data_IF_475239260141
#
_entry.id   IF_475239260141
#
_cell.length_a   1.000
_cell.length_b   1.000
_cell.length_c   1.000
_cell.angle_alpha   90.00
_cell.angle_beta   90.00
_cell.angle_gamma   90.00
#
_symmetry.space_group_name_H-M   'P 1'
#
loop_
_entity.id
_entity.type
_entity.pdbx_description
1 polymer ?
#
# COMPACT_ATOMS: atom_id res chain seq x y z
N UNK A 1 -14.27 15.74 19.26
CA UNK A 1 -12.87 15.42 17.96
C UNK A 1 -12.44 16.61 17.79
N UNK A 2 -12.75 18.11 17.72
CA UNK A 2 -11.89 19.13 17.57
C UNK A 2 -11.70 19.79 18.87
N UNK A 3 -12.03 19.79 20.10
CA UNK A 3 -11.85 19.95 20.88
C UNK A 3 -10.73 18.82 21.68
N UNK A 4 -10.98 17.71 20.88
CA UNK A 4 -9.72 16.68 21.29
C UNK A 4 -8.48 16.70 20.70
N UNK A 5 -8.25 18.14 19.52
CA UNK A 5 -7.34 18.33 18.47
C UNK A 5 -7.20 17.43 17.05
N UNK A 6 -8.66 16.79 16.66
CA UNK A 6 -8.56 16.08 15.52
C UNK A 6 -9.25 17.27 14.44
N UNK A 7 -9.00 17.12 13.10
CA UNK A 7 -9.47 17.63 12.16
C UNK A 7 -10.13 16.66 11.44
N UNK A 8 -11.89 17.68 11.52
CA UNK A 8 -12.82 17.07 11.19
C UNK A 8 -13.38 17.57 9.84
N UNK A 9 -13.53 16.58 8.79
CA UNK A 9 -14.45 17.07 8.10
C UNK A 9 -15.49 16.13 7.95
N UNK A 10 -16.98 17.64 8.04
CA UNK A 10 -18.29 16.86 7.37
C UNK A 10 -18.68 16.74 6.47
N UNK A 11 -19.10 15.70 6.40
CA UNK A 11 -20.19 15.04 4.74
C UNK A 11 -21.38 15.29 4.87
N UNK A 12 -21.99 15.63 3.81
CA UNK A 12 -23.00 15.71 3.93
C UNK A 12 -23.67 14.35 2.59
N UNK A 13 -24.07 13.14 3.52
CA UNK A 13 -24.02 12.07 3.22
C UNK A 13 -25.20 11.97 1.90
N UNK A 14 -26.41 12.80 1.84
CA UNK A 14 -27.35 12.79 1.11
C UNK A 14 -26.52 13.34 -0.85
N UNK A 15 -25.54 14.56 -0.13
CA UNK A 15 -25.17 14.86 -1.70
C UNK A 15 -24.26 14.39 -2.10
N UNK A 16 -22.93 12.98 -0.97
CA UNK A 16 -22.08 12.84 -1.60
C UNK A 16 -22.15 11.32 -1.80
N UNK A 17 -23.66 10.65 -1.42
CA UNK A 17 -23.91 9.59 -1.77
C UNK A 17 -24.79 9.70 -3.48
N UNK A 18 -25.16 10.45 -3.65
CA UNK A 18 -25.76 11.19 -4.87
C UNK A 18 -25.02 11.38 -6.00
N UNK A 19 -23.81 11.90 -5.22
CA UNK A 19 -22.49 11.81 -5.83
C UNK A 19 -21.65 10.50 -6.31
N UNK A 20 -21.65 9.87 -5.57
CA UNK A 20 -21.11 8.46 -6.12
C UNK A 20 -22.08 7.66 -7.05
N UNK A 21 -23.32 7.83 -6.61
CA UNK A 21 -24.51 7.39 -7.54
C UNK A 21 -24.52 7.47 -8.52
N UNK A 22 -23.69 8.94 -9.24
CA UNK A 22 -23.65 9.53 -10.39
C UNK A 22 -22.63 9.03 -11.32
N UNK A 23 -21.81 8.22 -10.58
CA UNK A 23 -20.34 7.94 -11.24
C UNK A 23 -20.69 6.30 -11.43
N UNK A 24 -21.72 5.74 -11.30
CA UNK A 24 -21.94 4.46 -11.36
C UNK A 24 -22.27 4.30 -13.05
N UNK A 25 -21.65 3.61 -13.71
CA UNK A 25 -21.24 3.24 -15.13
C UNK A 25 -21.93 2.12 -16.01
N UNK A 26 -22.52 2.05 -16.98
CA UNK A 26 -23.25 1.06 -17.56
C UNK A 26 -22.18 -0.30 -17.49
N UNK A 27 -22.21 -1.36 -16.52
CA UNK A 27 -21.55 -2.68 -16.17
C UNK A 27 -21.32 -2.92 -14.67
N UNK A 28 -21.42 -1.88 -13.83
CA UNK A 28 -20.73 -1.79 -12.65
C UNK A 28 -21.92 -2.80 -11.70
N UNK A 29 -21.81 -3.30 -10.97
CA UNK A 29 -22.35 -4.12 -9.92
C UNK A 29 -22.11 -3.67 -8.29
N UNK A 30 -20.97 -2.80 -7.94
CA UNK A 30 -20.89 -2.21 -6.86
C UNK A 30 -20.56 -0.62 -6.62
N UNK A 31 -20.12 -0.21 -5.93
CA UNK A 31 -19.66 1.51 -5.80
C UNK A 31 -18.85 0.78 -4.33
N UNK A 32 -17.49 1.43 -5.01
CA UNK A 32 -16.41 1.76 -4.19
C UNK A 32 -16.18 3.41 -3.17
N UNK A 33 -16.30 2.76 -2.23
CA UNK A 33 -16.42 4.01 -1.51
C UNK A 33 -15.17 5.22 -0.74
N UNK A 34 -13.88 3.54 -1.04
CA UNK A 34 -12.42 4.24 -0.51
C UNK A 34 -11.79 5.29 -1.31
N UNK A 35 -12.35 5.28 -2.76
CA UNK A 35 -11.33 6.58 -3.49
C UNK A 35 -11.86 7.45 -3.16
N UNK A 36 -13.14 8.17 -3.18
CA UNK A 36 -13.92 9.21 -2.30
C UNK A 36 -13.30 9.80 -1.28
N UNK A 37 -13.55 8.60 -0.03
CA UNK A 37 -12.86 9.53 1.27
C UNK A 37 -11.56 9.30 1.50
N UNK A 38 -10.63 8.89 0.34
CA UNK A 38 -9.04 9.01 0.29
C UNK A 38 -8.72 10.23 -0.69
N UNK A 39 -9.49 10.82 -1.46
CA UNK A 39 -9.41 11.94 -2.15
C UNK A 39 -10.03 13.00 -1.24
N UNK A 40 -10.95 12.84 -0.91
CA UNK A 40 -11.67 13.96 0.14
C UNK A 40 -10.37 14.43 1.21
N UNK A 41 -9.81 13.21 1.92
CA UNK A 41 -8.52 13.58 2.86
C UNK A 41 -7.47 14.16 2.13
N UNK A 42 -6.96 13.44 1.19
CA UNK A 42 -5.59 13.99 0.24
C UNK A 42 -5.75 15.16 0.19
N UNK A 43 -7.21 16.09 -0.25
CA UNK A 43 -7.42 17.16 -0.99
C UNK A 43 -7.53 18.01 0.40
N UNK A 44 -8.41 17.90 1.95
CA UNK A 44 -8.24 18.74 2.95
C UNK A 44 -7.28 18.92 3.33
N UNK A 45 -6.17 17.68 3.77
CA UNK A 45 -4.79 17.48 4.85
C UNK A 45 -3.72 18.93 3.27
N UNK A 46 -3.96 18.75 2.16
CA UNK A 46 -3.00 19.76 1.06
C UNK A 46 -3.82 20.96 1.01
N UNK A 47 -4.97 21.36 1.33
CA UNK A 47 -5.46 22.72 2.07
C UNK A 47 -5.35 23.06 2.96
N UNK A 48 -4.44 22.39 4.19
CA UNK A 48 -4.34 22.34 5.46
C UNK A 48 -2.83 22.62 5.57
N UNK A 49 -2.10 22.41 4.22
CA UNK A 49 -0.35 22.28 4.27
C UNK A 49 -0.20 21.56 4.93
N UNK A 50 -0.73 20.35 5.35
CA UNK A 50 -0.18 19.78 6.45
C UNK A 50 1.55 18.92 6.01
N UNK A 51 2.25 18.64 6.19
CA UNK A 51 3.88 18.00 6.10
C UNK A 51 3.20 16.30 6.26
N UNK A 52 2.37 15.69 7.15
CA UNK A 52 1.87 14.51 7.37
C UNK A 52 1.10 14.01 6.65
N UNK A 53 1.03 12.80 6.12
CA UNK A 53 -0.18 12.38 5.57
C UNK A 53 -1.27 11.69 6.70
N UNK A 54 -2.06 11.87 7.02
CA UNK A 54 -3.27 10.86 7.90
C UNK A 54 -4.00 10.30 7.43
N UNK A 55 -3.99 8.91 7.42
CA UNK A 55 -5.33 7.93 7.23
C UNK A 55 -6.73 8.41 7.83
N UNK A 56 -7.65 9.31 7.29
CA UNK A 56 -9.15 9.44 7.62
C UNK A 56 -9.46 8.17 8.40
N UNK A 57 -10.12 8.57 9.58
CA UNK A 57 -10.73 7.54 10.36
C UNK A 57 -12.65 7.58 9.88
N UNK A 58 -13.36 6.97 9.54
CA UNK A 58 -14.81 7.43 9.17
C UNK A 58 -15.41 7.39 10.04
N UNK A 59 -16.46 8.28 10.42
CA UNK A 59 -17.52 8.09 11.37
C UNK A 59 -18.46 8.32 11.28
N UNK A 60 -19.32 7.31 11.48
CA UNK A 60 -21.01 7.66 10.98
C UNK A 60 -21.93 7.12 11.89
N UNK A 61 -23.15 8.34 11.49
CA UNK A 61 -24.18 8.01 12.35
C UNK A 61 -25.67 7.78 11.76
N UNK A 62 -26.32 6.65 12.61
CA UNK A 62 -27.74 6.05 11.40
C UNK A 62 -26.89 5.34 10.58
N UNK A 63 -27.49 5.64 9.68
CA UNK A 63 -27.31 5.52 7.61
C UNK A 63 -25.91 5.52 7.58
N UNK A 64 -25.34 6.49 8.08
CA UNK A 64 -23.54 7.04 7.31
C UNK A 64 -22.92 5.64 8.40
N UNK A 65 -23.46 5.75 9.70
CA UNK A 65 -22.66 4.34 10.28
C UNK A 65 -22.45 2.79 9.96
N UNK A 66 -23.79 2.89 8.98
CA UNK A 66 -23.55 1.21 8.01
C UNK A 66 -22.83 1.65 6.59
N UNK A 67 -23.28 3.42 6.02
CA UNK A 67 -22.12 3.35 5.33
C UNK A 67 -20.37 3.01 5.47
N UNK A 68 -20.10 3.77 7.14
CA UNK A 68 -18.97 3.86 7.24
C UNK A 68 -18.26 2.61 7.29
N UNK A 69 -18.99 1.55 7.90
CA UNK A 69 -18.75 0.41 8.16
C UNK A 69 -18.39 -0.48 7.05
N UNK A 70 -19.58 -0.50 5.76
CA UNK A 70 -19.00 -0.76 4.37
C UNK A 70 -18.17 -0.08 3.34
N UNK A 71 -17.37 0.89 3.78
CA UNK A 71 -16.63 1.77 3.66
C UNK A 71 -15.16 1.33 3.99
N UNK A 72 -15.22 1.05 5.56
CA UNK A 72 -14.18 0.39 5.59
C UNK A 72 -13.89 -1.20 5.31
N UNK A 73 -15.18 -1.76 5.56
CA UNK A 73 -14.64 -3.10 4.93
C UNK A 73 -14.39 -3.93 4.32
N UNK A 74 -14.70 -2.64 2.61
CA UNK A 74 -13.77 -2.73 1.80
C UNK A 74 -12.81 -2.40 1.56
N UNK A 75 -12.15 -1.42 2.52
CA UNK A 75 -11.24 -0.95 2.57
C UNK A 75 -9.91 -1.34 1.88
N UNK A 76 -8.90 -1.16 1.13
CA UNK A 76 -7.56 -1.76 1.13
C UNK A 76 -6.54 -1.50 1.87
N UNK A 77 -5.60 -2.19 2.13
CA UNK A 77 -4.11 -1.43 3.35
C UNK A 77 -3.77 -0.26 3.11
N UNK A 78 -3.54 0.27 3.90
CA UNK A 78 -2.86 1.86 3.92
C UNK A 78 -4.08 2.95 3.03
N UNK A 79 -5.52 2.76 3.38
CA UNK A 79 -6.12 3.46 3.25
C UNK A 79 -6.97 4.14 3.87
N UNK A 80 -7.56 3.73 4.77
CA UNK A 80 -7.82 4.29 6.09
C UNK A 80 -7.32 3.87 7.38
N UNK A 81 -7.27 4.51 8.41
CA UNK A 81 -6.83 4.22 9.38
C UNK A 81 -8.25 2.63 10.49
N UNK A 82 -9.55 3.33 10.10
CA UNK A 82 -10.72 2.59 10.63
C UNK A 82 -11.48 3.85 10.76
N UNK A 83 -12.88 3.18 11.38
CA UNK A 83 -14.19 3.77 11.60
C UNK A 83 -15.13 3.87 12.93
N UNK A 84 -15.72 3.91 12.90
CA UNK A 84 -16.92 3.86 13.64
C UNK A 84 -17.87 4.17 13.81
N UNK A 85 -18.99 3.81 14.11
CA UNK A 85 -20.37 4.16 13.80
C UNK A 85 -21.45 4.03 14.96
N UNK A 86 -21.96 5.37 15.28
CA UNK A 86 -22.66 5.73 16.40
C UNK A 86 -24.42 5.46 15.43
N UNK A 87 -24.76 4.29 16.54
CA UNK A 87 -26.29 3.96 16.40
C UNK A 87 -26.52 3.66 14.65
N UNK A 88 -25.67 2.39 14.50
CA UNK A 88 -25.76 2.53 13.17
C UNK A 88 -26.75 1.66 12.00
N UNK A 89 -27.45 1.97 11.11
CA UNK A 89 -28.44 1.91 10.97
C UNK A 89 -28.60 0.40 10.17
N UNK A 90 -29.87 -0.62 10.33
CA UNK A 90 -29.51 -2.43 10.11
C UNK A 90 -29.09 -2.02 8.25
N UNK A 91 -29.60 -1.22 7.78
CA UNK A 91 -29.32 -0.91 5.92
C UNK A 91 -29.15 0.31 5.70
N UNK A 92 -28.24 0.85 4.48
CA UNK A 92 -28.64 2.09 3.89
C UNK A 92 -28.88 1.76 2.31
N UNK A 93 -29.35 2.81 1.89
CA UNK A 93 -29.51 3.33 0.54
C UNK A 93 -28.37 3.14 -0.33
N UNK A 94 -28.85 3.04 -1.25
CA UNK A 94 -27.75 2.97 -2.48
C UNK A 94 -28.48 2.18 -3.82
N UNK A 95 -27.34 2.73 -4.81
CA UNK A 95 -28.26 1.94 -6.09
C UNK A 95 -27.84 0.65 -6.33
N UNK A 96 -26.61 0.35 -5.44
CA UNK A 96 -25.61 -0.97 -6.12
C UNK A 96 -25.07 -1.46 -4.35
N UNK A 97 -24.67 -2.24 -4.37
CA UNK A 97 -24.10 -2.93 -2.89
C UNK A 97 -22.47 -1.92 -2.94
N UNK A 98 -21.80 -1.62 -2.00
CA UNK A 98 -20.55 -1.89 -1.57
C UNK A 98 -19.73 -2.67 -2.13
N UNK A 99 -18.40 -2.51 -2.83
CA UNK A 99 -18.01 -3.94 -3.28
C UNK A 99 -17.31 -4.64 -2.02
N UNK A 100 -16.16 -5.20 -2.43
CA UNK A 100 -15.43 -6.45 -1.34
C UNK A 100 -15.79 -6.14 0.37
N UNK A 101 -15.03 -7.35 0.96
CA UNK A 101 -15.46 -6.93 2.31
C UNK A 101 -16.52 -7.58 3.01
N UNK A 102 -17.36 -7.05 3.65
CA UNK A 102 -18.35 -6.73 4.25
C UNK A 102 -19.59 -7.25 3.20
N UNK A 103 -19.99 -8.61 3.08
CA UNK A 103 -21.05 -9.41 2.49
C UNK A 103 -22.54 -8.59 2.59
N UNK A 104 -22.91 -8.36 1.39
CA UNK A 104 -24.04 -7.22 1.14
C UNK A 104 -25.40 -8.44 1.18
N UNK A 105 -26.35 -7.93 2.06
CA UNK A 105 -27.51 -8.52 2.29
C UNK A 105 -28.88 -7.23 1.64
N UNK A 106 -29.35 -7.63 -0.06
CA UNK A 106 -30.41 -6.98 -0.33
C UNK A 106 -31.55 -6.92 0.44
N UNK A 107 -31.95 -5.54 0.95
CA UNK A 107 -33.15 -5.13 1.66
C UNK A 107 -34.62 -5.00 1.42
N UNK A 108 -34.21 -4.66 -0.36
CA UNK A 108 -35.48 -4.12 -1.24
C UNK A 108 -35.37 -2.46 -1.27
N UNK A 109 -36.43 -1.81 -2.19
CA UNK A 109 -35.90 -0.67 -2.16
C UNK A 109 -34.91 0.35 -2.56
N UNK A 110 -33.58 -0.54 -2.90
CA UNK A 110 -32.67 -0.18 -3.40
C UNK A 110 -32.04 0.26 -1.83
N UNK A 111 -31.62 -0.82 -1.03
CA UNK A 111 -31.58 -0.78 0.50
C UNK A 111 -30.53 -2.05 0.97
N UNK A 112 -29.35 -2.31 1.53
CA UNK A 112 -28.61 -3.01 1.53
C UNK A 112 -28.02 -3.02 2.65
N UNK A 113 -28.18 -4.11 3.68
CA UNK A 113 -27.66 -4.86 5.00
C UNK A 113 -25.88 -4.61 4.50
N UNK A 114 -25.21 -5.24 5.94
CA UNK A 114 -24.08 -5.43 5.44
C UNK A 114 -23.79 -6.49 7.03
N UNK A 115 -22.68 -7.74 6.35
CA UNK A 115 -22.34 -8.69 7.42
C UNK A 115 -21.62 -7.58 8.61
N UNK A 116 -21.79 -7.51 9.86
CA UNK A 116 -20.98 -7.35 10.74
C UNK A 116 -19.86 -8.23 11.41
N UNK A 117 -20.18 -9.16 10.72
CA UNK A 117 -19.11 -10.60 11.62
C UNK A 117 -17.71 -10.86 10.18
N UNK A 118 -17.74 -9.89 9.35
CA UNK A 118 -16.83 -9.81 8.32
C UNK A 118 -15.34 -9.42 9.03
N UNK A 119 -14.18 -10.15 8.27
CA UNK A 119 -12.77 -9.76 8.79
C UNK A 119 -12.36 -8.61 7.80
N UNK A 120 -11.96 -7.98 9.13
CA UNK A 120 -11.49 -6.21 8.26
C UNK A 120 -10.23 -6.49 8.41
N UNK A 121 -9.26 -5.27 7.37
CA UNK A 121 -8.13 -5.21 7.15
C UNK A 121 -7.79 -4.18 8.50
N UNK A 122 -9.09 -3.12 8.77
CA UNK A 122 -8.49 -2.07 9.62
C UNK A 122 -9.66 -2.31 11.09
N UNK A 123 -9.39 -1.47 11.86
CA UNK A 123 -10.11 -1.60 13.31
C UNK A 123 -11.63 -0.62 12.80
N UNK A 124 -12.61 -1.07 13.30
CA UNK A 124 -13.72 -0.69 13.78
C UNK A 124 -14.51 -0.99 14.39
N UNK A 125 -15.03 0.19 15.23
CA UNK A 125 -16.40 0.11 16.66
C UNK A 125 -17.41 0.67 16.26
N UNK A 126 -18.48 -0.39 16.39
CA UNK A 126 -19.65 0.12 16.85
C UNK A 126 -20.02 0.66 18.13
N UNK A 127 -20.98 1.70 18.34
CA UNK A 127 -21.42 2.01 19.73
C UNK A 127 -22.71 2.19 19.58
N UNK A 128 -23.39 1.66 20.51
CA UNK A 128 -24.83 1.21 20.25
C UNK A 128 -25.68 1.45 22.36
N UNK A 129 -26.79 1.31 21.94
CA UNK A 129 -27.70 1.58 23.03
C UNK A 129 -27.81 0.12 24.00
N UNK A 130 -27.78 -0.71 23.52
CA UNK A 130 -28.34 -2.18 23.15
C UNK A 130 -26.78 -3.32 22.83
N UNK A 131 -27.13 -4.03 23.52
CA UNK A 131 -25.43 -5.46 22.81
C UNK A 131 -25.07 -5.82 24.46
N UNK A 132 -23.87 -5.95 23.70
CA UNK A 132 -22.60 -6.57 24.39
C UNK A 132 -21.30 -6.12 24.02
N UNK A 133 -20.66 -5.25 25.03
CA UNK A 133 -19.42 -4.98 25.38
C UNK A 133 -18.38 -5.71 24.69
N UNK A 134 -17.78 -5.45 23.54
CA UNK A 134 -16.42 -5.85 23.02
C UNK A 134 -15.11 -5.82 22.69
N UNK A 135 -13.91 -5.89 23.10
CA UNK A 135 -12.82 -5.50 23.19
C UNK A 135 -12.36 -5.44 21.80
N UNK A 136 -11.75 -4.28 20.74
CA UNK A 136 -11.03 -4.24 19.72
C UNK A 136 -10.15 -5.78 19.66
N UNK A 137 -10.22 -5.87 18.40
CA UNK A 137 -8.90 -7.20 18.34
C UNK A 137 -7.79 -6.67 18.34
N UNK A 138 -6.30 -6.84 19.04
CA UNK A 138 -5.24 -6.41 18.66
C UNK A 138 -4.29 -6.41 17.53
N UNK A 139 -4.94 -7.00 16.41
CA UNK A 139 -4.25 -7.27 15.20
C UNK A 139 -5.24 -7.41 14.30
N UNK A 140 -4.87 -7.67 12.91
CA UNK A 140 -5.75 -8.46 11.95
C UNK A 140 -5.55 -9.71 11.97
N UNK A 141 -6.59 -10.34 11.33
CA UNK A 141 -7.99 -9.74 10.69
C UNK A 141 -8.97 -8.81 12.06
N UNK A 142 -9.47 -8.04 11.51
CA UNK A 142 -9.73 -7.46 12.38
C UNK A 142 -11.36 -7.69 12.83
N UNK A 143 -11.88 -7.77 13.90
CA UNK A 143 -13.58 -8.19 14.23
C UNK A 143 -13.29 -6.85 14.42
N UNK A 144 -15.04 -6.35 14.15
CA UNK A 144 -15.85 -5.07 14.61
C UNK A 144 -15.94 -5.13 16.21
N UNK A 145 -15.42 -4.63 16.77
CA UNK A 145 -15.59 -4.23 18.38
C UNK A 145 -17.20 -3.36 18.74
N UNK A 146 -17.37 -3.82 19.94
CA UNK A 146 -18.96 -3.17 20.55
C UNK A 146 -18.93 -2.50 21.85
N UNK A 147 -19.32 -0.95 21.72
CA UNK A 147 -19.34 -0.50 23.00
C UNK A 147 -20.91 -0.16 23.05
N UNK A 148 -21.11 -0.83 24.19
CA UNK A 148 -22.63 -0.38 24.67
C UNK A 148 -22.71 0.99 25.37
N UNK A 149 -23.72 2.30 25.12
CA UNK A 149 -23.65 3.33 25.69
C UNK A 149 -24.84 3.72 25.63
N UNK A 150 -25.41 3.92 26.54
CA UNK A 150 -27.10 3.98 26.56
C UNK A 150 -27.40 5.91 26.76
N UNK A 151 -26.73 6.52 27.60
CA UNK A 151 -26.42 8.10 27.56
C UNK A 151 -26.01 8.26 26.22
N UNK A 152 -26.57 9.56 25.77
CA UNK A 152 -26.15 10.31 24.42
C UNK A 152 -24.90 10.96 24.53
N UNK A 153 -24.73 11.64 26.03
CA UNK A 153 -23.61 11.30 26.12
C UNK A 153 -22.12 11.66 26.61
N UNK A 154 -22.36 9.96 26.97
CA UNK A 154 -21.27 9.25 27.11
C UNK A 154 -21.29 8.52 25.47
N UNK A 155 -22.25 8.53 25.02
CA UNK A 155 -22.15 7.56 23.57
C UNK A 155 -21.45 8.77 22.45
N UNK A 156 -21.12 9.76 22.74
CA UNK A 156 -20.51 10.68 22.06
C UNK A 156 -19.00 10.71 22.23
N UNK A 157 -19.12 10.62 23.34
CA UNK A 157 -17.39 10.56 24.27
C UNK A 157 -17.04 8.89 23.65
N UNK A 158 -17.44 8.20 23.80
CA UNK A 158 -16.95 6.77 23.25
C UNK A 158 -16.84 7.17 22.16
N UNK A 159 -17.57 7.88 20.85
CA UNK A 159 -17.26 8.05 19.64
C UNK A 159 -16.11 8.42 19.60
N UNK A 160 -15.96 9.88 20.17
CA UNK A 160 -14.93 10.28 20.21
C UNK A 160 -13.27 10.10 20.77
N UNK A 161 -13.54 8.82 21.70
CA UNK A 161 -12.40 8.44 22.29
C UNK A 161 -11.38 7.27 21.21
N UNK A 162 -12.79 6.59 20.66
CA UNK A 162 -12.38 5.26 19.53
C UNK A 162 -12.08 6.13 18.46
N UNK A 163 -12.46 6.95 18.27
CA UNK A 163 -11.87 7.60 17.01
C UNK A 163 -10.50 8.12 17.24
N UNK A 164 -10.26 8.69 18.38
CA UNK A 164 -8.53 8.89 18.93
C UNK A 164 -7.63 7.99 18.87
N UNK A 165 -8.23 7.03 19.21
CA UNK A 165 -7.00 5.64 19.55
C UNK A 165 -6.97 5.15 18.24
N UNK A 166 -8.03 5.12 17.75
CA UNK A 166 -7.70 4.21 15.91
C UNK A 166 -6.81 5.00 15.29
N UNK A 167 -7.17 6.93 15.02
CA UNK A 167 -5.89 7.56 14.67
C UNK A 167 -4.86 7.55 14.91
N UNK A 168 -4.54 7.81 16.48
CA UNK A 168 -2.94 7.22 17.20
C UNK A 168 -2.62 5.99 16.97
N UNK A 169 -2.98 4.98 16.69
CA UNK A 169 -2.56 3.71 16.81
C UNK A 169 -2.03 3.56 15.46
N UNK A 170 -2.85 4.29 13.98
CA UNK A 170 -2.27 4.62 12.72
C UNK A 170 -0.89 5.23 12.92
N UNK A 171 -0.88 6.20 13.42
CA UNK A 171 0.08 7.57 13.58
C UNK A 171 1.61 6.62 14.02
N UNK A 172 2.21 6.63 13.44
CA UNK A 172 3.79 6.38 13.30
C UNK A 172 5.03 6.96 12.89
N UNK A 173 5.98 6.92 13.60
CA UNK A 173 7.33 7.99 13.40
C UNK A 173 7.78 7.65 11.95
N UNK A 174 7.61 6.30 11.23
CA UNK A 174 7.91 5.94 10.00
C UNK A 174 6.79 4.86 9.05
N UNK A 175 6.23 5.23 8.43
CA UNK A 175 4.79 4.65 7.75
C UNK A 175 5.95 2.70 7.25
N UNK A 176 5.56 2.38 8.03
CA UNK A 176 6.36 0.74 7.84
C UNK A 176 5.38 -0.10 8.49
N UNK A 177 5.34 -1.32 7.67
CA UNK A 177 5.08 -2.52 7.80
C UNK A 177 5.33 -3.36 7.47
N UNK A 178 5.71 -4.41 8.88
CA UNK A 178 6.40 -5.56 8.89
C UNK A 178 5.52 -6.93 8.89
N UNK A 179 6.12 -7.57 8.04
CA UNK A 179 5.32 -8.94 7.77
C UNK A 179 6.85 -9.74 7.90
N UNK A 180 5.90 -10.52 9.14
CA UNK A 180 7.60 -12.09 9.29
C UNK A 180 7.00 -13.22 9.28
N UNK A 181 7.93 -13.85 8.43
CA UNK A 181 7.61 -15.45 8.12
C UNK A 181 6.91 -16.34 9.07
N UNK A 182 6.71 -17.31 8.98
CA UNK A 182 6.60 -18.32 10.00
C UNK A 182 8.01 -18.47 10.51
N UNK A 183 8.43 -18.79 11.42
CA UNK A 183 9.78 -19.22 11.74
C UNK A 183 11.03 -17.90 11.88
N UNK A 184 12.27 -18.90 11.60
CA UNK A 184 13.45 -17.95 11.23
C UNK A 184 13.35 -16.99 9.69
N UNK A 185 13.73 -15.71 9.74
CA UNK A 185 13.82 -15.14 8.58
C UNK A 185 14.58 -15.64 7.69
N UNK A 186 14.42 -16.27 6.36
CA UNK A 186 15.84 -16.61 5.16
C UNK A 186 16.67 -15.41 4.68
N UNK A 187 15.78 -14.54 4.77
CA UNK A 187 16.16 -12.93 4.50
C UNK A 187 15.26 -11.83 4.82
N UNK A 188 16.54 -10.98 4.77
CA UNK A 188 15.67 -9.10 4.65
C UNK A 188 14.93 -8.50 3.79
N UNK A 189 13.81 -8.18 3.12
CA UNK A 189 13.35 -7.08 2.36
C UNK A 189 13.18 -5.78 2.84
N UNK A 190 13.64 -4.79 2.40
CA UNK A 190 13.05 -3.47 2.59
C UNK A 190 12.72 -3.05 1.64
N UNK A 191 11.60 -2.81 1.00
CA UNK A 191 10.81 -2.82 -0.10
C UNK A 191 9.57 -1.20 0.13
N UNK A 192 10.21 -0.37 -0.89
CA UNK A 192 9.47 1.03 -0.80
C UNK A 192 8.26 0.47 -1.50
N UNK A 193 7.20 1.12 -1.49
CA UNK A 193 6.24 1.25 -2.27
C UNK A 193 6.03 2.29 -3.54
N UNK A 194 5.17 2.00 -4.27
CA UNK A 194 4.81 3.18 -5.42
C UNK A 194 4.06 3.99 -4.67
N UNK A 195 4.30 4.96 -5.51
CA UNK A 195 3.14 6.97 -5.37
C UNK A 195 1.68 6.07 -4.51
N UNK A 196 0.49 5.19 -4.93
CA UNK A 196 0.25 4.64 -4.45
C UNK A 196 -0.38 4.19 -2.86
N UNK A 197 1.25 4.00 -2.29
CA UNK A 197 1.23 3.23 -0.98
C UNK A 197 1.25 2.36 -0.76
N UNK A 198 1.48 1.69 0.16
CA UNK A 198 1.71 -0.15 0.76
C UNK A 198 0.32 -0.76 0.38
N UNK A 199 -0.33 -1.09 -0.83
CA UNK A 199 -1.51 -1.29 -1.10
C UNK A 199 -1.97 -2.95 -1.83
N UNK A 200 -1.18 -2.69 -3.31
CA UNK A 200 -1.26 -3.24 -4.55
C UNK A 200 -0.49 -4.33 -4.85
N UNK A 201 0.69 -4.00 -6.23
CA UNK A 201 1.66 -4.58 -6.23
C UNK A 201 2.95 -5.34 -4.86
N UNK A 202 2.75 -4.45 -4.90
CA UNK A 202 4.23 -3.85 -3.50
C UNK A 202 4.02 -4.99 -2.38
N UNK A 203 2.88 -4.61 -2.18
CA UNK A 203 2.15 -5.62 -0.81
C UNK A 203 1.75 -7.03 -1.36
N UNK A 204 1.33 -7.28 -2.44
CA UNK A 204 1.13 -8.70 -3.16
C UNK A 204 2.41 -9.28 -3.08
N UNK A 205 3.21 -8.94 -3.23
CA UNK A 205 5.01 -9.39 -3.57
C UNK A 205 5.37 -9.45 -1.95
N UNK A 206 5.13 -8.66 -1.52
CA UNK A 206 5.63 -8.56 0.05
C UNK A 206 4.96 -9.61 0.65
N UNK A 207 4.28 -9.74 0.83
CA UNK A 207 2.87 -10.93 1.27
C UNK A 207 3.34 -12.28 0.81
N UNK A 208 3.70 -12.02 -0.48
CA UNK A 208 4.16 -13.66 -1.24
C UNK A 208 5.68 -14.08 -0.61
N UNK A 209 6.73 -13.01 -0.77
CA UNK A 209 7.97 -13.12 -0.08
C UNK A 209 8.06 -13.32 0.94
N UNK A 210 6.74 -12.80 2.20
CA UNK A 210 6.54 -13.58 3.26
C UNK A 210 6.05 -14.77 3.73
N UNK A 211 5.16 -15.27 2.96
CA UNK A 211 4.93 -17.09 2.86
C UNK A 211 6.18 -17.46 2.54
N UNK A 212 7.25 -17.19 2.02
CA UNK A 212 8.35 -17.94 1.07
C UNK A 212 10.00 -17.33 1.58
N UNK A 213 9.66 -17.38 3.56
CA UNK A 213 10.24 -17.12 4.40
C UNK A 213 11.44 -15.43 4.60
N UNK A 214 11.16 -14.45 3.58
CA UNK A 214 11.79 -13.66 3.78
C UNK A 214 10.83 -12.36 4.95
N UNK A 215 11.34 -11.69 5.87
CA UNK A 215 10.72 -10.65 6.68
C UNK A 215 11.03 -9.02 5.87
N UNK A 216 9.69 -9.04 5.53
CA UNK A 216 9.63 -7.64 4.45
C UNK A 216 9.09 -6.93 5.53
N UNK A 217 10.11 -5.79 4.84
CA UNK A 217 9.68 -4.68 5.80
C UNK A 217 9.45 -3.24 5.07
N UNK A 218 7.74 -2.91 4.59
CA UNK A 218 7.16 -2.45 3.24
C UNK A 218 7.35 -0.92 3.77
N UNK A 219 7.76 -0.14 2.56
CA UNK A 219 7.70 1.60 3.55
C UNK A 219 6.41 1.92 2.48
N UNK A 220 5.67 2.49 3.22
CA UNK A 220 4.91 3.02 2.34
C UNK A 220 4.93 4.83 1.66
N UNK A 221 5.57 4.19 0.61
CA UNK A 221 6.12 5.70 0.26
C UNK A 221 5.20 7.34 -0.25
N UNK A 222 3.78 7.07 -0.29
CA UNK A 222 2.41 7.87 -0.12
C UNK A 222 2.41 8.50 1.66
N UNK A 223 2.97 8.15 2.55
CA UNK A 223 3.26 8.68 3.38
C UNK A 223 4.20 9.13 3.75
N UNK A 224 5.46 8.65 3.45
CA UNK A 224 7.06 8.67 3.80
C UNK A 224 7.04 10.22 2.94
N UNK A 225 6.98 9.96 1.32
CA UNK A 225 7.38 11.28 0.84
C UNK A 225 5.98 11.73 0.48
N UNK A 226 4.65 11.92 1.57
CA UNK A 226 3.59 13.25 1.55
C UNK A 226 4.53 14.60 1.78
N UNK A 227 5.86 15.12 2.42
CA UNK A 227 6.49 16.13 2.35
C UNK A 227 7.76 15.68 1.88
N UNK A 228 8.25 16.92 1.60
CA UNK A 228 9.98 16.18 0.58
C UNK A 228 11.11 15.58 1.43
N UNK A 229 11.73 14.84 0.95
CA UNK A 229 12.46 14.24 1.57
C UNK A 229 13.94 14.33 1.38
N UNK A 230 14.86 14.40 1.85
CA UNK A 230 16.57 14.27 1.06
C UNK A 230 17.00 12.87 0.87
N UNK A 231 18.05 12.47 -0.01
CA UNK A 231 18.96 11.25 0.21
C UNK A 231 19.19 10.78 1.96
N UNK A 232 19.86 11.81 2.07
CA UNK A 232 20.37 11.54 3.14
C UNK A 232 19.52 11.30 4.35
N UNK A 233 18.52 12.19 4.52
CA UNK A 233 17.22 11.36 5.36
C UNK A 233 16.81 10.21 4.75
N UNK A 234 16.54 9.64 3.76
CA UNK A 234 16.18 8.52 3.35
C UNK A 234 17.29 7.19 3.62
N UNK A 235 18.67 7.59 3.69
CA UNK A 235 19.05 6.97 4.15
C UNK A 235 19.48 6.53 5.42
N UNK A 236 19.52 7.38 6.33
CA UNK A 236 19.48 7.52 7.85
C UNK A 236 18.21 7.10 8.15
N UNK A 237 17.08 7.12 7.47
CA UNK A 237 15.71 6.16 8.18
C UNK A 237 15.67 4.53 7.48
N UNK A 238 16.48 4.02 6.15
CA UNK A 238 16.83 2.88 5.95
C UNK A 238 18.00 2.21 6.98
N UNK A 239 18.77 2.90 7.42
CA UNK A 239 19.97 2.53 8.39
C UNK A 239 19.27 2.10 9.58
N UNK A 240 18.06 3.13 10.19
CA UNK A 240 17.12 3.19 11.60
C UNK A 240 16.09 1.86 11.11
N UNK A 241 15.75 1.87 10.52
CA UNK A 241 15.24 0.60 9.48
C UNK A 241 15.55 -0.80 10.11
N UNK A 242 16.68 -1.18 9.16
CA UNK A 242 17.38 -2.04 9.54
C UNK A 242 18.18 -2.69 10.66
N UNK A 243 18.44 -1.59 11.08
CA UNK A 243 19.41 -1.41 12.44
C UNK A 243 18.55 -2.20 13.57
N UNK A 244 16.50 -1.92 13.30
CA UNK A 244 15.87 -2.43 14.83
C UNK A 244 15.42 -3.72 13.96
N UNK A 245 15.45 -3.78 12.61
CA UNK A 245 15.22 -5.76 11.96
C UNK A 245 16.26 -6.63 12.61
N UNK A 246 17.81 -5.90 13.05
CA UNK A 246 18.77 -6.59 13.34
C UNK A 246 18.90 -7.86 12.04
N UNK A 247 19.41 -7.80 11.32
CA UNK A 247 19.31 -9.20 10.55
C UNK A 247 20.46 -9.91 10.57
N UNK A 248 20.65 -11.37 11.31
CA UNK A 248 21.18 -12.30 11.47
C UNK A 248 22.62 -12.12 10.66
N UNK A 249 24.18 -12.59 10.91
CA UNK A 249 25.29 -12.73 9.92
C UNK A 249 24.47 -13.63 9.45
N UNK A 250 25.13 -13.39 8.22
CA UNK A 250 25.03 -14.58 6.88
C UNK A 250 23.25 -15.02 6.53
N UNK A 251 22.28 -13.83 7.08
CA UNK A 251 21.13 -13.24 6.16
C UNK A 251 21.27 -12.60 5.02
N UNK A 252 20.72 -12.58 4.27
CA UNK A 252 20.74 -11.92 3.15
C UNK A 252 19.73 -10.21 3.15
N UNK A 253 20.33 -9.00 2.72
CA UNK A 253 19.70 -8.06 3.25
C UNK A 253 19.40 -7.56 1.82
N UNK A 254 18.28 -7.43 1.10
CA UNK A 254 18.02 -6.57 0.07
C UNK A 254 17.18 -5.24 0.36
N UNK A 255 16.93 -4.32 -0.80
CA UNK A 255 16.34 -2.66 -0.66
C UNK A 255 15.52 -3.50 -1.97
N UNK A 256 14.40 -3.13 -1.86
CA UNK A 256 13.26 -3.64 -3.20
C UNK A 256 12.21 -2.05 -3.57
N UNK A 257 12.28 -1.87 -4.80
CA UNK A 257 11.18 -0.06 -4.79
C UNK A 257 10.27 -1.10 -6.03
N UNK A 258 9.29 -0.43 -6.25
CA UNK A 258 8.36 -0.32 -6.77
C UNK A 258 7.50 1.42 -7.14
N UNK A 259 7.73 1.69 -8.70
CA UNK A 259 7.48 2.75 -9.51
C UNK A 259 8.52 4.01 -8.67
N UNK A 260 7.57 4.64 -8.06
CA UNK A 260 8.12 5.97 -7.34
C UNK A 260 9.84 5.69 -6.06
N UNK A 261 9.03 4.10 -5.70
CA UNK A 261 10.16 3.50 -4.43
C UNK A 261 11.37 2.88 -5.56
N UNK A 262 11.23 2.57 -6.62
CA UNK A 262 12.53 2.41 -7.53
C UNK A 262 13.34 3.85 -8.00
N UNK A 263 12.57 5.02 -8.44
CA UNK A 263 13.30 5.70 -8.75
C UNK A 263 14.25 6.57 -7.56
N UNK A 264 13.81 6.27 -6.11
CA UNK A 264 14.01 6.96 -5.37
C UNK A 264 15.05 6.33 -4.52
N UNK A 265 15.28 4.95 -4.07
CA UNK A 265 16.49 4.50 -3.90
C UNK A 265 17.57 4.85 -4.26
N UNK A 266 17.97 4.86 -5.63
CA UNK A 266 19.29 4.72 -6.07
C UNK A 266 19.64 6.55 -5.60
N UNK A 267 19.14 6.88 -4.61
CA UNK A 267 19.74 8.34 -4.68
C UNK A 267 20.59 8.45 -2.89
N UNK A 268 19.48 7.35 -2.79
CA UNK A 268 19.44 6.84 -0.73
C UNK A 268 20.90 6.30 -0.83
N UNK A 269 20.82 5.31 -1.35
CA UNK A 269 22.36 3.98 -2.01
C UNK A 269 23.56 4.81 -1.58
N UNK A 270 24.24 5.63 -2.07
CA UNK A 270 25.65 5.94 -1.99
C UNK A 270 25.74 6.81 -1.02
N UNK A 271 24.53 7.04 0.33
CA UNK A 271 24.56 7.85 1.64
C UNK A 271 24.16 6.91 2.16
N UNK A 272 24.07 5.80 2.02
CA UNK A 272 24.09 4.72 3.39
C UNK A 272 25.38 4.40 3.91
N UNK A 273 25.35 4.32 5.61
CA UNK A 273 26.43 3.81 6.25
C UNK A 273 27.13 2.63 5.67
N UNK A 274 28.65 2.96 5.77
CA UNK A 274 29.71 1.59 4.76
C UNK A 274 28.99 0.30 5.21
N UNK A 275 28.51 -0.10 6.55
CA UNK A 275 27.58 -1.04 7.22
C UNK A 275 26.70 -1.73 6.28
N UNK A 276 26.10 -0.96 5.57
CA UNK A 276 24.69 -1.59 5.32
C UNK A 276 25.06 -1.06 3.51
N UNK A 277 25.55 -0.72 2.96
CA UNK A 277 26.52 -0.70 1.95
C UNK A 277 27.12 -1.62 1.55
N UNK A 278 27.27 -2.62 2.58
CA UNK A 278 28.50 -3.83 2.19
C UNK A 278 27.26 -5.25 2.76
N UNK A 279 26.09 -4.94 3.66
CA UNK A 279 25.80 -5.93 3.62
C UNK A 279 23.91 -6.17 2.97
N UNK A 280 23.65 -4.67 1.95
CA UNK A 280 22.61 -5.04 1.31
C UNK A 280 23.63 -5.77 -0.24
N UNK A 281 22.81 -7.18 -0.37
CA UNK A 281 23.32 -7.53 -1.93
C UNK A 281 22.39 -7.24 -2.77
N UNK A 282 21.58 -7.09 -2.88
CA UNK A 282 20.46 -6.89 -3.96
C UNK A 282 19.90 -5.11 -3.74
N UNK A 283 19.67 -4.77 -4.81
CA UNK A 283 18.65 -3.27 -5.38
C UNK A 283 18.26 -3.62 -6.38
N UNK A 284 16.85 -4.30 -5.91
CA UNK A 284 15.47 -4.82 -7.13
C UNK A 284 15.33 -3.58 -7.19
N UNK A 285 14.59 -3.13 -8.26
CA UNK A 285 14.08 -2.31 -8.94
C UNK A 285 13.15 -2.58 -9.93
N UNK A 286 11.67 -2.56 -9.80
CA UNK A 286 10.50 -3.10 -10.24
C UNK A 286 9.94 -1.25 -10.50
N UNK A 287 9.55 -1.42 -12.52
CA UNK A 287 9.40 -0.45 -13.41
C UNK A 287 9.81 0.97 -12.95
N UNK A 288 11.55 1.17 -12.48
CA UNK A 288 11.93 2.31 -12.29
C UNK A 288 11.69 3.25 -14.03
N UNK A 289 11.57 4.81 -13.67
CA UNK A 289 11.18 5.56 -14.52
C UNK A 289 12.83 6.30 -15.02
N UNK A 290 13.00 7.17 -15.98
CA UNK A 290 14.04 7.82 -16.07
C UNK A 290 14.53 9.31 -15.01
N UNK A 291 13.35 9.62 -15.31
CA UNK A 291 13.42 10.85 -14.23
C UNK A 291 12.18 10.84 -12.77
N UNK A 292 12.74 11.85 -11.84
CA UNK A 292 11.45 11.60 -10.54
C UNK A 292 12.06 13.03 -9.73
N UNK A 293 10.81 13.12 -8.97
CA UNK A 293 10.94 13.63 -7.74
C UNK A 293 10.64 13.52 -6.44
N UNK A 294 11.48 13.84 -5.28
CA UNK A 294 11.41 13.94 -3.88
C UNK A 294 10.01 13.61 -3.04
N UNK A 295 9.05 14.15 -3.77
CA UNK A 295 7.39 14.40 -3.19
C UNK A 295 6.55 14.10 -3.97
N UNK A 296 5.36 13.52 -3.61
CA UNK A 296 4.54 13.10 -4.35
C UNK A 296 3.48 14.45 -4.55
N UNK A 297 3.46 14.61 -5.56
CA UNK A 297 2.36 15.62 -6.05
C UNK A 297 1.22 15.09 -6.46
N UNK A 298 -0.49 16.13 -6.40
CA UNK A 298 -1.71 15.17 -7.40
C UNK A 298 -1.11 15.66 -9.06
N UNK A 299 0.02 15.82 -9.16
CA UNK A 299 0.17 15.59 -10.58
C UNK A 299 0.94 14.42 -10.72
N UNK A 300 1.39 13.89 -9.95
CA UNK A 300 2.17 12.55 -9.86
C UNK A 300 1.10 11.91 -9.98
N UNK A 301 0.00 11.27 -9.28
CA UNK A 301 -1.19 10.42 -9.06
C UNK A 301 -1.95 10.73 -10.47
N UNK A 302 -1.89 11.74 -11.21
CA UNK A 302 -2.15 11.62 -12.35
C UNK A 302 -1.73 11.53 -13.63
N UNK A 303 -0.40 10.46 -13.42
CA UNK A 303 0.85 10.37 -14.33
C UNK A 303 2.06 11.33 -14.60
N UNK A 304 1.26 12.50 -14.21
CA UNK A 304 2.56 13.38 -14.87
C UNK A 304 3.63 13.34 -14.24
N UNK A 305 4.95 13.58 -14.69
CA UNK A 305 6.58 13.77 -14.58
C UNK A 305 6.63 14.58 -12.90
N UNK A 306 7.19 13.71 -12.20
CA UNK A 306 7.30 14.32 -10.76
C UNK A 306 8.40 15.00 -10.08
N UNK A 307 9.34 14.90 -11.09
CA UNK A 307 10.28 16.15 -10.83
C UNK A 307 11.31 15.93 -12.37
N UNK A 308 12.75 16.63 -12.23
CA UNK A 308 13.73 16.54 -13.39
C UNK A 308 15.01 15.85 -12.74
N UNK A 309 14.81 15.06 -11.70
CA UNK A 309 16.00 14.21 -10.70
C UNK A 309 16.51 12.98 -11.85
N UNK A 310 17.54 12.80 -12.19
CA UNK A 310 17.99 12.05 -12.91
C UNK A 310 18.61 10.35 -12.20
N UNK A 311 17.10 9.68 -12.51
CA UNK A 311 17.27 8.52 -12.06
C UNK A 311 18.73 7.31 -12.62
N UNK A 312 18.80 7.70 -13.71
CA UNK A 312 19.67 6.76 -14.53
C UNK A 312 21.27 7.35 -14.11
N UNK A 313 21.40 8.15 -13.67
CA UNK A 313 22.76 9.28 -12.83
C UNK A 313 23.11 8.52 -11.66
N UNK A 314 21.88 8.66 -10.93
CA UNK A 314 21.94 7.52 -9.49
C UNK A 314 22.18 6.85 -9.50
N UNK A 315 21.76 5.48 -10.55
CA UNK A 315 22.18 4.25 -10.77
C UNK A 315 23.74 4.21 -10.91
N UNK A 316 24.32 4.91 -11.90
CA UNK A 316 25.45 4.72 -12.04
C UNK A 316 26.43 4.73 -10.43
N UNK A 317 25.96 5.08 -9.46
CA UNK A 317 26.97 5.53 -7.56
C UNK A 317 26.30 3.80 -6.96
N UNK A 318 26.02 3.00 -7.66
CA UNK A 318 25.43 1.97 -7.53
C UNK A 318 26.30 0.36 -7.74
N UNK A 319 27.02 -0.53 -7.00
CA UNK A 319 27.36 -1.33 -8.22
C UNK A 319 26.47 -2.36 -8.57
N UNK A 320 27.04 -2.07 -10.20
CA UNK A 320 26.04 -2.80 -11.30
C UNK A 320 25.47 -3.95 -10.73
N UNK A 321 26.91 -4.71 -9.98
CA UNK A 321 26.31 -6.55 -9.62
C UNK A 321 25.45 -6.51 -8.84
N UNK A 322 24.86 -5.69 -8.24
CA UNK A 322 23.85 -5.89 -6.99
C UNK A 322 22.58 -5.12 -8.01
N UNK A 323 22.61 -4.67 -9.07
CA UNK A 323 21.46 -4.32 -9.50
C UNK A 323 20.49 -5.77 -10.23
N UNK A 324 19.42 -5.81 -9.77
CA UNK A 324 18.03 -6.22 -10.65
C UNK A 324 17.27 -5.41 -10.81
N UNK A 325 17.08 -5.06 -12.47
CA UNK A 325 16.29 -4.19 -12.76
C UNK A 325 14.77 -4.78 -13.83
N UNK A 326 13.67 -4.74 -13.49
CA UNK A 326 12.48 -5.20 -14.16
C UNK A 326 12.02 -4.29 -14.81
N UNK A 327 10.98 -4.81 -16.12
CA UNK A 327 10.64 -3.66 -16.62
C UNK A 327 9.27 -4.09 -17.41
N UNK A 328 8.21 -3.51 -17.63
CA UNK A 328 7.33 -4.26 -18.84
C UNK A 328 7.60 -3.72 -19.83
N UNK A 329 7.29 -4.82 -20.98
CA UNK A 329 7.36 -4.57 -22.09
C UNK A 329 7.17 -3.61 -22.91
N UNK A 330 5.75 -2.68 -22.81
CA UNK A 330 4.95 -1.98 -22.79
C UNK A 330 5.72 -0.38 -22.47
N UNK A 331 6.78 -0.51 -21.64
CA UNK A 331 7.29 0.63 -21.10
C UNK A 331 8.79 0.79 -21.31
N UNK A 332 9.68 0.13 -22.39
CA UNK A 332 10.54 0.37 -22.69
C UNK A 332 10.97 1.46 -22.92
N UNK A 333 10.40 2.55 -23.38
CA UNK A 333 11.00 3.91 -24.07
C UNK A 333 10.93 4.74 -22.88
N UNK A 334 10.50 4.86 -21.61
CA UNK A 334 10.21 5.46 -20.50
C UNK A 334 11.47 4.57 -19.16
N UNK A 335 11.65 3.16 -19.33
CA UNK A 335 12.11 3.18 -17.99
C UNK A 335 13.33 3.46 -18.34
N UNK A 336 13.91 3.49 -16.84
CA UNK A 336 15.51 3.67 -16.45
C UNK A 336 16.68 2.09 -17.15
N UNK A 337 15.57 0.94 -16.94
CA UNK A 337 16.50 -0.63 -17.10
C UNK A 337 16.77 -0.48 -18.45
N UNK A 338 16.35 0.38 -19.32
CA UNK A 338 17.18 -0.26 -20.81
C UNK A 338 18.23 1.05 -21.09
N UNK A 339 18.56 1.99 -20.13
CA UNK A 339 19.76 3.04 -19.96
C UNK A 339 20.66 2.23 -20.39
N UNK A 340 21.93 3.15 -21.40
CA UNK A 340 23.33 2.42 -21.71
C UNK A 340 24.21 2.21 -20.40
N UNK A 341 23.98 2.62 -19.53
CA UNK A 341 24.64 2.65 -17.82
C UNK A 341 24.32 1.61 -16.84
N UNK A 342 23.03 0.89 -17.44
CA UNK A 342 22.57 -0.11 -16.86
C UNK A 342 22.95 -1.30 -17.78
N UNK A 343 23.31 -1.62 -19.07
CA UNK A 343 23.68 -2.60 -19.77
C UNK A 343 24.50 -4.13 -19.31
N UNK A 344 24.89 -4.06 -18.21
CA UNK A 344 25.97 -5.03 -17.84
C UNK A 344 24.96 -5.05 -16.04
N UNK A 345 23.87 -4.99 -15.79
CA UNK A 345 22.98 -5.25 -14.44
C UNK A 345 22.15 -6.46 -14.81
N UNK A 346 21.55 -6.99 -14.14
CA UNK A 346 20.39 -8.42 -14.72
C UNK A 346 19.62 -7.32 -14.66
N UNK A 347 18.60 -7.78 -16.16
CA UNK A 347 17.77 -7.06 -16.49
C UNK A 347 16.32 -7.72 -16.76
N UNK A 348 15.30 -8.03 -16.23
CA UNK A 348 13.99 -9.07 -16.86
C UNK A 348 12.96 -8.29 -17.28
N UNK A 349 12.58 -8.57 -18.55
CA UNK A 349 11.48 -7.86 -19.19
C UNK A 349 10.19 -8.97 -19.33
N UNK A 350 9.17 -7.92 -18.42
CA UNK A 350 7.76 -8.81 -18.34
C UNK A 350 7.14 -8.09 -19.42
N UNK A 351 6.10 -9.60 -19.61
CA UNK A 351 5.03 -8.75 -20.67
C UNK A 351 3.71 -7.78 -20.26
N UNK A 352 3.45 -6.69 -20.88
CA UNK A 352 2.50 -5.62 -19.75
C UNK A 352 3.25 -4.38 -19.63
N UNK A 353 2.47 -3.19 -18.91
CA UNK A 353 3.21 -2.23 -18.79
C UNK A 353 3.43 -1.91 -17.23
N UNK A 354 2.98 -0.69 -16.54
CA UNK A 354 3.71 -0.29 -15.24
C UNK A 354 3.34 -1.21 -14.27
N UNK A 355 2.30 -2.17 -14.61
CA UNK A 355 1.35 -2.50 -13.04
C UNK A 355 2.03 -4.25 -13.73
N UNK A 356 2.66 -4.52 -14.87
CA UNK A 356 2.65 -5.76 -15.64
C UNK A 356 2.15 -6.96 -15.51
N UNK A 357 0.85 -6.28 -16.02
CA UNK A 357 -0.47 -6.84 -16.21
C UNK A 357 -1.17 -7.76 -14.62
N UNK A 358 -0.84 -7.56 -13.86
CA UNK A 358 -0.60 -7.94 -12.76
C UNK A 358 -0.56 -9.55 -12.29
N UNK A 359 0.92 -9.97 -13.05
CA UNK A 359 1.78 -11.29 -12.89
C UNK A 359 2.51 -10.68 -11.61
N UNK A 360 2.08 -10.59 -10.70
CA UNK A 360 2.71 -10.13 -9.44
C UNK A 360 3.50 -11.62 -8.67
N UNK A 361 3.16 -13.07 -9.02
CA UNK A 361 3.27 -14.49 -8.56
C UNK A 361 5.08 -14.42 -8.75
N UNK A 362 5.05 -14.30 -10.51
CA UNK A 362 5.89 -14.49 -11.16
C UNK A 362 7.11 -13.26 -11.03
N UNK A 363 6.77 -12.06 -10.98
CA UNK A 363 7.78 -10.69 -10.08
C UNK A 363 8.53 -11.21 -8.42
N UNK A 364 7.96 -11.80 -7.85
CA UNK A 364 7.77 -12.61 -6.66
C UNK A 364 9.07 -13.57 -6.69
N UNK A 365 8.56 -14.14 -7.52
CA UNK A 365 9.56 -15.76 -7.63
C UNK A 365 11.44 -15.04 -8.22
N UNK A 366 10.76 -13.97 -9.08
CA UNK A 366 12.06 -13.79 -9.80
C UNK A 366 12.86 -13.17 -8.76
N UNK A 367 12.54 -11.66 -8.03
CA UNK A 367 13.10 -11.06 -6.99
C UNK A 367 13.39 -12.16 -5.34
N UNK A 368 12.26 -13.30 -5.52
CA UNK A 368 12.86 -14.41 -3.93
C UNK A 368 14.76 -15.12 -4.77
N UNK A 369 14.52 -15.64 -5.99
CA UNK A 369 16.04 -16.15 -6.61
C UNK A 369 17.25 -15.15 -6.95
N UNK A 370 16.74 -13.75 -7.13
CA UNK A 370 17.83 -12.48 -6.87
C UNK A 370 18.24 -12.61 -5.50
N UNK A 371 17.13 -12.50 -4.56
CA UNK A 371 17.87 -12.25 -3.45
C UNK A 371 18.65 -13.40 -2.16
N UNK A 372 18.10 -14.30 -3.06
CA UNK A 372 18.85 -15.93 -2.51
C UNK A 372 20.28 -16.11 -3.16
N UNK A 373 20.47 -15.79 -4.06
CA UNK A 373 21.28 -16.17 -5.16
C UNK A 373 21.79 -15.19 -5.95
N UNK A 374 21.45 -13.89 -5.62
CA UNK A 374 21.94 -12.74 -6.61
C UNK A 374 21.18 -12.55 -7.73
N UNK A 375 21.32 -10.60 -8.21
CA UNK A 375 20.77 -10.30 -9.43
C UNK A 375 20.74 -11.37 -10.29
N UNK A 376 21.25 -12.06 -11.05
CA UNK A 376 21.30 -12.79 -11.92
C UNK A 376 20.49 -13.71 -12.15
N UNK A 377 20.30 -14.54 -10.99
CA UNK A 377 19.89 -15.69 -10.89
C UNK A 377 18.10 -15.33 -11.33
N UNK A 378 17.55 -14.40 -10.79
CA UNK A 378 16.16 -13.46 -11.46
C UNK A 378 15.91 -14.23 -13.12
N UNK A 379 17.23 -13.69 -13.73
CA UNK A 379 17.21 -14.09 -15.16
C UNK A 379 16.66 -15.12 -15.99
N UNK A 380 15.27 -15.46 -16.16
CA UNK A 380 14.74 -16.63 -17.23
C UNK A 380 16.18 -17.57 -17.90
N UNK A 381 16.57 -18.56 -17.56
CA UNK A 381 17.55 -19.31 -18.29
C UNK A 381 16.71 -19.66 -19.49
N UNK A 382 16.69 -19.69 -20.61
CA UNK A 382 16.03 -20.22 -22.36
C UNK A 382 15.76 -21.36 -21.99
N UNK A 383 14.72 -21.52 -22.09
CA UNK A 383 14.18 -23.03 -22.20
C UNK A 383 14.71 -23.49 -23.50
N UNK A 384 15.35 -24.22 -23.43
CA UNK A 384 15.65 -25.06 -25.06
C UNK A 384 14.18 -25.16 -26.13
N UNK A 385 14.37 -24.64 -27.03
CA UNK A 385 13.50 -24.89 -28.04
C UNK A 385 13.15 -26.08 -28.32
N UNK A 386 11.46 -26.30 -28.74
CA UNK A 386 11.10 -27.68 -28.77
C UNK A 386 11.31 -28.13 -30.21
N UNK A 387 12.37 -29.56 -30.14
CA UNK A 387 12.88 -29.89 -31.21
C UNK A 387 11.87 -30.38 -32.34
N UNK A 388 11.78 -29.43 -33.39
CA UNK A 388 10.65 -29.33 -34.50
C UNK A 388 11.60 -30.81 -35.02
N UNK A 389 10.21 -31.89 -34.66
CA UNK A 389 10.68 -33.08 -35.42
C UNK A 389 10.52 -33.18 -36.96
N UNK A 390 11.76 -33.36 -37.12
CA UNK A 390 11.85 -33.22 -38.99
C UNK A 390 10.97 -34.09 -39.50
N UNK A 391 10.09 -33.77 -40.42
CA UNK A 391 9.60 -34.46 -41.00
C UNK A 391 10.28 -35.30 -42.32
N UNK A 392 9.42 -36.44 -42.25
CA UNK A 392 10.75 -37.57 -42.70
C UNK A 392 10.55 -37.49 -44.63
N UNK A 393 11.83 -37.31 -45.28
CA UNK A 393 12.13 -36.86 -46.44
C UNK A 393 11.27 -37.86 -47.21
N UNK A 394 10.60 -37.14 -48.16
CA UNK A 394 9.88 -38.26 -49.18
C UNK A 394 10.27 -39.68 -49.72
#
# INVERSE_FOLDING_TARGET
MVNKGEIVLPVDITRWRAGLEAQIDKGDDCIYLGSDIEGIAKEALRALDLQTYFHPVVIGRGVGGTLAYAAVADTPPATMAGGVALDAAPSARSKLPICKGAIPTSVGKGGYAYDRDADLIQPFVFISPDGHSSDLSPSAPYRAANIVAKDPALAMDAVAQAAVNISQADNSALPIIISKPQGEPTAIALFVSGDGGWRDLDKTIGDWLTEHGVEVIGVDALRYFWSEKTPEQMATDIETILGKANPKAGVPVALLGYSFGADTLPFAYPKLPQIWADRIDLLGLLAPSQHTGFQISVGGWLGMATGDQDVVKALEAVPISKILCIYGTEDEADTACLAPALADAARVAIEGGHHFDGDYEMLAERLLQAIQHGPQAAIPTPQPEPETDAAPKP
#
